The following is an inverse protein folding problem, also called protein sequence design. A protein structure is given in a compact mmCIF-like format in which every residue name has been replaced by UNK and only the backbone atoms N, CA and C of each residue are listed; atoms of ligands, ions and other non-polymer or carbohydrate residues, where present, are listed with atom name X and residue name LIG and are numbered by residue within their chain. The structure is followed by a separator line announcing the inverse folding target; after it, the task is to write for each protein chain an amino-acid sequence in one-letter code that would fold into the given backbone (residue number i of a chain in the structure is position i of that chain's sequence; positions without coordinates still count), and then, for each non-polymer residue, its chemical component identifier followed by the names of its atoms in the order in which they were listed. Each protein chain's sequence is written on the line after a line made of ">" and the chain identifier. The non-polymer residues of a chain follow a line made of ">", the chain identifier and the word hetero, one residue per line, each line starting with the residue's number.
data_IF_938255431764
#
_entry.id   IF_938255431764
#
_cell.length_a   1.000
_cell.length_b   1.000
_cell.length_c   1.000
_cell.angle_alpha   90.00
_cell.angle_beta   90.00
_cell.angle_gamma   90.00
#
_symmetry.space_group_name_H-M   'P 1'
#
loop_
_entity.id
_entity.type
_entity.pdbx_description
1 polymer ?
#
# COMPACT_ATOMS: atom_id res chain seq x y z
N UNK A 1 5.72 12.66 15.10
CA UNK A 1 4.66 12.90 13.97
C UNK A 1 4.00 11.48 14.25
N UNK A 2 3.06 10.84 14.96
CA UNK A 2 2.55 9.78 15.47
C UNK A 2 1.77 9.23 14.35
N UNK A 3 1.17 10.11 12.99
CA UNK A 3 0.20 9.52 12.18
C UNK A 3 0.65 8.00 11.91
N UNK A 4 -0.53 7.15 11.84
CA UNK A 4 -0.24 5.50 10.98
C UNK A 4 -0.90 6.20 9.46
N UNK A 5 -0.05 5.73 8.43
CA UNK A 5 0.03 5.83 7.19
C UNK A 5 0.23 4.76 6.14
N UNK A 6 -1.06 4.56 5.53
CA UNK A 6 -0.88 2.89 4.40
C UNK A 6 -0.81 3.24 3.33
N UNK A 7 -0.11 2.69 2.61
CA UNK A 7 0.37 3.19 1.68
C UNK A 7 0.38 1.83 0.51
N UNK A 8 -1.29 1.74 0.09
CA UNK A 8 -1.64 0.35 -0.39
C UNK A 8 -0.82 0.31 -2.06
N UNK A 9 -0.06 -0.29 -2.79
CA UNK A 9 0.81 -0.25 -3.73
C UNK A 9 2.05 0.98 -3.59
N UNK A 10 2.09 0.86 -2.99
CA UNK A 10 3.48 2.01 -2.40
C UNK A 10 5.19 1.17 -2.12
N UNK A 11 5.16 0.13 -3.07
CA UNK A 11 5.84 -0.58 -3.56
C UNK A 11 7.24 0.11 -4.99
N UNK A 12 6.31 0.36 -5.54
CA UNK A 12 6.61 0.97 -7.35
C UNK A 12 7.10 2.37 -6.87
N UNK A 13 7.74 3.12 -7.87
CA UNK A 13 8.76 4.55 -7.69
C UNK A 13 7.89 5.61 -7.13
N UNK A 14 6.68 5.37 -7.35
CA UNK A 14 6.24 7.19 -6.91
C UNK A 14 6.15 6.47 -4.79
N UNK A 15 5.53 5.12 -4.82
CA UNK A 15 5.44 4.91 -3.68
C UNK A 15 7.16 4.86 -2.54
N UNK A 16 7.54 4.73 -3.42
CA UNK A 16 9.70 4.27 -2.74
C UNK A 16 9.86 5.84 -2.71
N UNK A 17 10.13 6.67 -3.39
CA UNK A 17 9.73 7.97 -3.15
C UNK A 17 9.23 9.02 -2.18
N UNK A 18 7.84 8.34 -1.94
CA UNK A 18 6.83 9.14 -1.23
C UNK A 18 7.54 8.55 0.28
N UNK A 19 7.69 7.48 0.85
CA UNK A 19 8.02 6.76 2.00
C UNK A 19 9.42 7.71 2.30
N UNK A 20 10.67 7.79 1.47
CA UNK A 20 11.23 8.11 1.35
C UNK A 20 11.19 9.84 2.39
N UNK A 21 10.28 10.38 1.61
CA UNK A 21 9.75 11.92 1.66
C UNK A 21 8.82 12.02 3.67
N UNK A 22 8.47 10.99 3.69
CA UNK A 22 7.81 11.09 4.57
C UNK A 22 8.72 10.73 5.57
N UNK A 23 9.36 10.12 5.43
CA UNK A 23 10.66 9.17 6.67
C UNK A 23 11.47 10.64 6.85
N UNK A 24 11.77 11.61 6.12
CA UNK A 24 12.24 12.99 6.26
C UNK A 24 11.98 13.88 6.76
N UNK A 25 10.21 13.86 7.12
CA UNK A 25 9.72 14.81 7.49
C UNK A 25 9.13 14.49 9.11
N UNK A 26 9.78 13.42 9.35
CA UNK A 26 9.68 12.65 10.71
C UNK A 26 8.37 11.23 10.70
N UNK A 27 7.94 11.07 9.84
CA UNK A 27 6.77 9.90 9.86
C UNK A 27 7.42 8.42 10.47
N UNK A 28 6.91 7.75 11.14
CA UNK A 28 7.88 6.62 11.22
C UNK A 28 6.96 5.33 11.20
N UNK A 29 5.05 5.75 11.58
CA UNK A 29 4.36 4.23 11.24
C UNK A 29 3.91 4.57 9.99
N UNK A 30 4.62 4.04 8.94
CA UNK A 30 4.84 3.61 7.51
C UNK A 30 4.12 2.30 7.40
N UNK A 31 2.90 1.84 6.98
CA UNK A 31 2.56 0.63 6.27
C UNK A 31 2.69 0.23 4.81
N UNK A 32 3.45 -0.57 3.92
CA UNK A 32 3.34 -0.50 2.49
C UNK A 32 2.61 -1.80 2.63
N UNK A 33 1.65 -2.02 1.25
CA UNK A 33 1.32 -3.09 0.97
C UNK A 33 1.23 -3.39 -0.50
N UNK A 34 1.65 -4.45 -0.77
CA UNK A 34 1.78 -4.44 -2.34
C UNK A 34 1.89 -5.80 -2.87
N UNK A 35 1.90 -6.44 -3.95
CA UNK A 35 2.24 -7.94 -4.04
C UNK A 35 3.41 -8.15 -5.00
N UNK A 36 4.02 -6.95 -5.80
CA UNK A 36 5.35 -7.08 -6.34
C UNK A 36 6.72 -7.14 -5.32
N UNK A 37 6.85 -8.80 -5.21
CA UNK A 37 8.05 -9.13 -4.21
C UNK A 37 9.18 -8.64 -4.03
N UNK A 38 10.03 -8.71 -5.39
CA UNK A 38 10.92 -7.87 -5.61
C UNK A 38 11.27 -6.30 -5.40
N UNK A 39 10.06 -5.39 -5.71
CA UNK A 39 9.89 -4.34 -4.94
C UNK A 39 9.58 -4.06 -3.21
N UNK A 40 9.37 -5.17 -2.84
CA UNK A 40 9.20 -4.96 -1.26
C UNK A 40 10.45 -5.25 -0.72
N UNK A 41 11.14 -6.45 -1.28
CA UNK A 41 12.62 -6.91 -1.64
C UNK A 41 13.33 -5.65 -1.16
N UNK A 42 13.54 -4.55 -2.30
CA UNK A 42 14.28 -3.39 -2.12
C UNK A 42 14.04 -2.28 -0.94
N UNK A 43 12.75 -2.33 -1.03
CA UNK A 43 12.09 -1.28 0.63
C UNK A 43 12.69 -1.69 1.04
N UNK A 44 12.40 -3.09 1.65
CA UNK A 44 12.69 -3.41 3.02
C UNK A 44 14.36 -3.11 3.20
N UNK A 45 15.19 -3.26 2.35
CA UNK A 45 16.55 -3.07 2.00
C UNK A 45 17.03 -1.52 2.82
N UNK A 46 16.03 -0.89 2.44
CA UNK A 46 16.21 0.24 2.08
C UNK A 46 15.56 1.12 2.95
N UNK A 47 14.49 1.12 3.82
CA UNK A 47 13.99 1.22 4.46
C UNK A 47 13.40 0.03 5.57
N UNK A 48 14.32 -0.08 6.32
CA UNK A 48 13.98 -2.04 7.37
C UNK A 48 13.38 -1.39 8.43
N UNK A 49 13.08 0.23 8.54
CA UNK A 49 12.01 0.34 10.07
C UNK A 49 10.14 1.02 9.76
N UNK A 50 10.29 0.38 8.08
CA UNK A 50 9.01 0.46 8.05
C UNK A 50 8.44 -0.61 7.77
N UNK A 51 6.77 -1.12 7.65
CA UNK A 51 6.36 -2.56 7.70
C UNK A 51 6.21 -2.46 6.33
N UNK A 52 6.63 -3.30 5.50
CA UNK A 52 6.12 -3.81 4.03
C UNK A 52 6.04 -4.82 3.48
N UNK A 53 4.69 -5.36 3.58
CA UNK A 53 4.52 -6.89 3.30
C UNK A 53 3.60 -6.76 2.12
N UNK A 54 3.62 -8.40 1.96
CA UNK A 54 2.92 -9.00 0.31
C UNK A 54 1.52 -8.97 0.78
N UNK A 55 0.61 -8.36 -0.41
CA UNK A 55 -0.28 -8.04 0.22
C UNK A 55 -1.30 -7.89 -1.59
N UNK A 56 -2.02 -9.44 -1.74
CA UNK A 56 -2.63 -9.24 -3.19
C UNK A 56 -4.32 -7.76 -3.14
N UNK A 57 -4.18 -6.95 -3.04
CA UNK A 57 -5.07 -5.85 -3.10
C UNK A 57 -6.79 -6.23 -3.71
N UNK A 58 -5.98 -7.14 -4.62
CA UNK A 58 -7.77 -7.32 -5.03
C UNK A 58 -8.35 -8.75 -4.48
N UNK A 59 -7.39 -9.57 -3.83
CA UNK A 59 -8.00 -10.91 -2.86
C UNK A 59 -8.70 -10.04 -0.96
N UNK A 60 -9.81 -10.35 -0.95
CA UNK A 60 -9.57 -10.49 0.66
C UNK A 60 -8.63 -11.21 2.01
N UNK A 61 -7.86 -10.78 2.27
CA UNK A 61 -6.78 -11.10 3.48
C UNK A 61 -6.55 -10.30 5.04
N UNK A 62 -5.57 -10.68 5.38
CA UNK A 62 -5.51 -10.26 6.54
C UNK A 62 -4.95 -8.82 6.51
N UNK A 63 -4.83 -8.38 5.04
CA UNK A 63 -3.86 -7.27 5.21
C UNK A 63 -4.30 -5.93 5.40
N UNK A 64 -6.05 -6.19 5.53
CA UNK A 64 -6.92 -4.82 5.94
C UNK A 64 -6.84 -4.46 7.58
N UNK A 65 -6.26 -5.39 7.94
CA UNK A 65 -6.10 -5.24 9.77
C UNK A 65 -5.02 -4.33 9.79
N UNK A 66 -4.12 -4.04 8.54
CA UNK A 66 -2.70 -2.59 8.84
C UNK A 66 -4.32 -1.08 8.83
N UNK A 67 -5.16 -1.07 8.79
CA UNK A 67 -5.95 -0.29 8.79
C UNK A 67 -6.69 0.17 9.95
N UNK A 68 -6.86 -0.76 10.47
CA UNK A 68 -7.21 -0.42 12.07
C UNK A 68 -5.81 0.68 12.90
N UNK A 69 -6.28 1.77 13.00
CA UNK A 69 -5.63 2.85 14.06
C UNK A 69 -5.06 3.79 12.72
N UNK A 70 -5.18 3.89 11.71
CA UNK A 70 -5.11 4.41 10.30
C UNK A 70 -5.08 5.66 10.46
N UNK A 71 -4.49 6.68 10.37
CA UNK A 71 -4.90 8.17 9.85
C UNK A 71 -4.85 8.52 8.87
N UNK A 72 -4.86 7.99 7.43
CA UNK A 72 -3.93 8.32 6.41
C UNK A 72 -3.80 7.49 5.34
N UNK A 73 -4.54 7.12 4.27
CA UNK A 73 -4.62 6.32 3.02
C UNK A 73 -3.99 6.96 2.03
N UNK A 74 -2.89 6.25 1.14
CA UNK A 74 -2.29 6.92 -0.03
C UNK A 74 -2.71 5.96 -0.99
N UNK A 75 -3.90 5.64 -1.91
CA UNK A 75 -3.70 4.72 -2.78
C UNK A 75 -3.01 4.98 -3.61
N UNK A 76 -2.03 3.96 -4.47
CA UNK A 76 -0.86 4.30 -5.09
C UNK A 76 -1.01 2.74 -6.07
N UNK A 77 -2.20 1.76 -5.59
CA UNK A 77 -1.77 0.36 -6.28
C UNK A 77 -2.70 0.98 -7.85
N UNK A 78 -2.20 0.49 -8.92
CA UNK A 78 -2.94 0.57 -10.47
C UNK A 78 -1.97 -0.33 -11.35
N UNK A 79 -2.19 -1.17 -12.30
CA UNK A 79 -1.66 -1.36 -13.27
C UNK A 79 -1.75 -0.02 -14.38
N UNK A 80 -0.45 0.25 -15.04
CA UNK A 80 -0.95 1.30 -16.08
C UNK A 80 -0.79 0.71 -17.69
N UNK A 81 -0.96 -1.22 -17.75
CA UNK A 81 -0.31 -1.37 -19.09
C UNK A 81 -0.94 -2.63 -19.01
N UNK A 82 -0.61 -3.32 -20.61
CA UNK A 82 -1.09 -4.66 -20.21
C UNK A 82 -2.48 -5.16 -21.08
N UNK A 83 -2.47 -6.30 -21.54
CA UNK A 83 -3.40 -6.66 -22.90
C UNK A 83 -4.21 -7.60 -22.35
N UNK A 84 -4.42 -7.79 -21.07
CA UNK A 84 -5.44 -8.41 -20.56
C UNK A 84 -6.47 -7.64 -19.56
N UNK A 85 -7.45 -7.13 -19.87
CA UNK A 85 -8.57 -6.74 -19.47
C UNK A 85 -9.03 -7.36 -18.28
N UNK A 86 -9.24 -8.21 -18.06
CA UNK A 86 -9.82 -8.76 -16.75
C UNK A 86 -8.78 -8.23 -15.69
N UNK A 87 -7.43 -8.60 -15.86
CA UNK A 87 -6.47 -8.57 -14.99
C UNK A 87 -6.34 -7.12 -14.87
N UNK A 88 -6.75 -6.16 -15.55
CA UNK A 88 -6.67 -4.21 -15.61
C UNK A 88 -8.06 -4.04 -14.67
N UNK A 89 -8.84 -4.62 -14.74
CA UNK A 89 -9.90 -4.76 -13.83
C UNK A 89 -9.68 -4.85 -12.36
N UNK A 90 -9.33 -6.41 -12.21
CA UNK A 90 -8.74 -6.35 -10.67
C UNK A 90 -7.72 -5.87 -10.40
N UNK A 91 -6.73 -5.84 -10.89
CA UNK A 91 -5.34 -4.95 -10.36
C UNK A 91 -5.84 -3.34 -10.15
N UNK A 92 -6.58 -2.55 -10.95
CA UNK A 92 -7.52 -1.30 -10.50
C UNK A 92 -8.75 -0.98 -9.97
N UNK A 93 -9.71 -1.99 -10.57
CA UNK A 93 -11.02 -1.63 -9.98
C UNK A 93 -11.50 -2.24 -8.46
N UNK A 94 -11.01 -3.57 -8.67
CA UNK A 94 -11.22 -4.67 -7.61
C UNK A 94 -10.48 -4.44 -6.04
N UNK A 95 -9.02 -4.26 -6.38
CA UNK A 95 -8.30 -3.87 -5.79
C UNK A 95 -8.82 -2.54 -4.83
N UNK A 96 -9.30 -1.36 -5.75
CA UNK A 96 -9.52 -0.40 -5.18
C UNK A 96 -10.86 -0.44 -4.19
N UNK A 97 -11.73 -1.16 -4.72
CA UNK A 97 -13.20 -1.50 -4.11
C UNK A 97 -12.84 -2.15 -2.50
N UNK A 98 -11.58 -2.95 -2.56
CA UNK A 98 -11.45 -3.66 -1.33
C UNK A 98 -10.57 -2.52 -0.35
N UNK A 99 -9.95 -1.87 -0.83
CA UNK A 99 -9.20 -0.59 0.01
C UNK A 99 -10.16 -0.13 0.27
N UNK A 100 -11.03 0.59 -0.44
CA UNK A 100 -12.20 1.38 0.17
C UNK A 100 -12.91 1.10 1.18
N UNK A 101 -13.44 -0.25 0.95
CA UNK A 101 -14.37 -1.25 1.86
C UNK A 101 -13.40 -0.83 3.66
N UNK A 102 -11.88 -1.62 3.37
CA UNK A 102 -11.46 -1.78 4.58
C UNK A 102 -11.01 -0.06 5.12
N UNK A 103 -10.83 0.99 4.24
CA UNK A 103 -11.09 2.27 5.39
C UNK A 103 -12.25 3.14 5.51
N UNK A 104 -13.32 2.36 4.95
CA UNK A 104 -14.84 2.57 5.69
C UNK A 104 -14.65 1.61 7.30
N UNK A 105 -14.44 0.30 6.64
CA UNK A 105 -14.82 -0.57 7.89
C UNK A 105 -13.81 0.08 9.66
N UNK A 106 -12.60 0.32 8.80
CA UNK A 106 -11.76 0.97 10.37
C UNK A 106 -11.75 2.76 10.45
N UNK A 107 -12.81 3.37 9.77
CA UNK A 107 -13.35 4.51 9.95
C UNK A 107 -11.61 5.64 9.64
N UNK A 108 -11.42 5.41 8.70
CA UNK A 108 -10.05 6.01 8.21
C UNK A 108 -10.32 7.52 8.06
#
# INVERSE_FOLDING_TARGET
>A
MNNKIILPGGAGLVGQNLVARLKAKGYSQIVVLDKHRANLAVLRQVQPDIVAEYADLAEPGDWTQHFEGADVVVMLQAQIGGNDYDEFVRNNVDSSLLVLSAIKRYQV
#
